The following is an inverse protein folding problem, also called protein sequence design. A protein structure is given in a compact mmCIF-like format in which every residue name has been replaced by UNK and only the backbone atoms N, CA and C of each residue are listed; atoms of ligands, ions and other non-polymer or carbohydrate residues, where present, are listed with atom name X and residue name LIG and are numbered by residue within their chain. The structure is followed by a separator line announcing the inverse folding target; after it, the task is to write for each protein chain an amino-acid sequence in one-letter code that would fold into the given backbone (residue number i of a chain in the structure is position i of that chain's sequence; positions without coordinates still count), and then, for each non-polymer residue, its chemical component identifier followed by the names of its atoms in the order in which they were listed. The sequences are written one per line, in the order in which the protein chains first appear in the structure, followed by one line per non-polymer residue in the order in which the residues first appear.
data_IF_217475017632
#
_entry.id   IF_217475017632
#
_cell.length_a   1.000
_cell.length_b   1.000
_cell.length_c   1.000
_cell.angle_alpha   90.00
_cell.angle_beta   90.00
_cell.angle_gamma   90.00
#
_symmetry.space_group_name_H-M   'P 1'
#
loop_
_entity.id
_entity.type
_entity.pdbx_description
1 polymer ?
#
# COMPACT_ATOMS: atom_id res chain seq x y z
N UNK A 1 -41.51 12.18 -9.77
CA UNK A 1 -42.27 11.11 -10.75
C UNK A 1 -43.20 11.09 -12.05
N UNK A 2 -43.26 10.28 -12.92
CA UNK A 2 -44.22 10.44 -13.77
C UNK A 2 -45.21 10.16 -13.59
N UNK A 3 -46.73 10.22 -13.70
CA UNK A 3 -48.13 9.28 -12.91
C UNK A 3 -47.90 8.62 -14.43
N UNK A 4 -48.29 7.08 -14.12
CA UNK A 4 -48.52 6.34 -14.82
C UNK A 4 -49.89 6.32 -15.76
N UNK A 5 -51.33 6.33 -15.18
CA UNK A 5 -51.90 6.54 -15.84
C UNK A 5 -51.85 7.88 -17.04
N UNK A 6 -51.30 9.02 -16.70
CA UNK A 6 -51.83 10.64 -17.91
C UNK A 6 -50.41 11.17 -17.83
N UNK A 7 -49.35 10.81 -16.94
CA UNK A 7 -47.95 10.90 -17.42
C UNK A 7 -47.42 12.28 -17.04
N UNK A 8 -48.69 13.25 -16.65
CA UNK A 8 -48.07 14.41 -15.69
C UNK A 8 -46.61 14.26 -14.64
N UNK A 9 -46.02 15.16 -14.27
CA UNK A 9 -44.89 15.11 -13.08
C UNK A 9 -45.79 15.32 -11.97
N UNK A 10 -45.64 14.53 -11.18
CA UNK A 10 -46.21 14.48 -9.35
C UNK A 10 -44.77 14.70 -8.35
N UNK A 11 -45.30 15.13 -7.65
CA UNK A 11 -44.18 14.94 -6.43
C UNK A 11 -44.18 13.56 -5.95
N UNK A 12 -43.13 12.93 -5.21
CA UNK A 12 -42.39 11.85 -5.13
C UNK A 12 -43.40 11.14 -3.92
N UNK A 13 -43.93 12.32 -2.73
CA UNK A 13 -45.00 11.84 -1.92
C UNK A 13 -46.45 11.52 -2.46
N UNK A 14 -46.66 11.81 -3.99
CA UNK A 14 -48.18 11.75 -4.31
C UNK A 14 -48.59 10.57 -4.46
N UNK A 15 -49.63 9.79 -3.49
CA UNK A 15 -50.47 8.39 -3.42
C UNK A 15 -51.58 8.85 -4.75
N UNK A 16 -51.57 9.71 -5.25
CA UNK A 16 -52.62 9.84 -6.37
C UNK A 16 -52.20 10.76 -7.22
N UNK A 17 -52.40 10.81 -8.67
CA UNK A 17 -52.09 11.73 -9.88
C UNK A 17 -53.34 13.28 -9.49
N UNK A 18 -53.34 14.45 -9.35
CA UNK A 18 -54.32 15.44 -9.35
C UNK A 18 -54.67 15.88 -10.35
N UNK A 19 -54.12 15.22 -11.34
CA UNK A 19 -54.54 15.47 -12.91
C UNK A 19 -55.68 14.53 -12.90
N UNK A 20 -55.60 13.23 -12.82
CA UNK A 20 -56.23 11.97 -13.34
C UNK A 20 -56.64 10.93 -12.35
N UNK A 21 -56.37 11.08 -11.11
CA UNK A 21 -56.62 10.65 -9.89
C UNK A 21 -56.04 9.07 -10.10
N UNK A 22 -55.64 8.58 -11.07
CA UNK A 22 -54.72 7.06 -10.80
C UNK A 22 -53.64 7.24 -9.38
N UNK A 23 -53.72 5.87 -8.78
CA UNK A 23 -53.04 5.67 -7.33
C UNK A 23 -51.79 5.63 -7.96
N UNK A 24 -50.85 6.14 -6.96
CA UNK A 24 -49.77 5.85 -7.51
C UNK A 24 -48.98 4.42 -6.64
N UNK A 25 -48.16 3.91 -7.06
CA UNK A 25 -47.78 2.43 -6.62
C UNK A 25 -46.79 3.02 -5.04
N UNK A 26 -47.59 1.99 -4.21
CA UNK A 26 -46.60 3.37 -2.47
C UNK A 26 -45.34 1.84 -2.58
N UNK A 27 -44.39 2.13 -2.45
CA UNK A 27 -43.35 1.30 -1.97
C UNK A 27 -43.19 1.18 -0.39
N UNK A 28 -43.18 -0.32 0.07
CA UNK A 28 -42.87 -0.76 1.65
C UNK A 28 -41.93 -0.16 2.10
N UNK A 29 -42.21 1.23 2.97
CA UNK A 29 -41.01 1.40 3.78
C UNK A 29 -40.30 0.42 4.41
N UNK A 30 -40.53 -0.59 4.97
CA UNK A 30 -39.73 -1.72 5.50
C UNK A 30 -38.74 -2.04 4.33
N UNK A 31 -39.33 -2.41 2.86
CA UNK A 31 -38.52 -2.57 2.02
C UNK A 31 -37.28 -1.32 2.03
N UNK A 32 -37.97 -0.35 1.84
CA UNK A 32 -37.38 0.83 1.45
C UNK A 32 -36.14 0.95 2.16
N UNK A 33 -36.25 1.10 3.95
CA UNK A 33 -35.10 0.85 5.03
C UNK A 33 -34.09 -0.21 4.41
N UNK A 34 -34.83 -1.24 4.58
CA UNK A 34 -33.78 -2.62 4.08
C UNK A 34 -32.89 -2.12 2.89
N UNK A 35 -33.29 -1.55 1.81
CA UNK A 35 -32.59 -1.50 0.55
C UNK A 35 -31.54 -0.32 1.11
N UNK A 36 -32.03 0.51 1.75
CA UNK A 36 -31.30 1.74 2.05
C UNK A 36 -30.19 1.44 3.18
N UNK A 37 -30.15 0.53 3.38
CA UNK A 37 -28.91 -0.35 4.72
C UNK A 37 -28.30 -0.51 3.55
N UNK A 38 -28.70 -1.54 2.69
CA UNK A 38 -27.65 -1.76 2.34
C UNK A 38 -27.13 -1.44 0.61
N UNK A 39 -27.56 0.04 0.22
CA UNK A 39 -26.87 1.01 -0.35
C UNK A 39 -26.06 1.61 0.31
N UNK A 40 -26.08 1.86 1.79
CA UNK A 40 -25.43 2.75 2.77
C UNK A 40 -23.82 1.35 2.86
N UNK A 41 -24.25 -0.21 2.77
CA UNK A 41 -23.18 -1.42 2.45
C UNK A 41 -22.61 -1.19 1.61
N UNK A 42 -23.02 -0.83 0.34
CA UNK A 42 -22.56 -1.66 -1.07
C UNK A 42 -22.73 -0.15 -1.95
N UNK A 43 -23.52 1.04 -2.03
CA UNK A 43 -23.64 1.72 -2.61
C UNK A 43 -22.40 2.76 -2.98
N UNK A 44 -21.10 2.52 -2.36
CA UNK A 44 -19.55 3.19 -2.83
C UNK A 44 -18.81 2.09 -3.64
N UNK A 45 -19.38 0.77 -4.07
CA UNK A 45 -18.62 -0.08 -4.32
C UNK A 45 -18.66 0.17 -5.52
N UNK A 46 -17.29 -0.03 -6.15
CA UNK A 46 -17.76 -0.41 -8.19
C UNK A 46 -17.38 -1.00 -8.59
N UNK A 47 -17.37 -2.21 -7.62
CA UNK A 47 -17.09 -3.82 -8.37
C UNK A 47 -18.34 -4.32 -8.92
N UNK A 48 -18.12 -5.27 -10.13
CA UNK A 48 -19.36 -5.27 -11.13
C UNK A 48 -20.14 -6.58 -10.24
N UNK A 49 -19.91 -6.65 -9.19
CA UNK A 49 -20.30 -8.11 -8.29
C UNK A 49 -21.24 -7.13 -7.02
N UNK A 50 -21.18 -6.02 -7.15
CA UNK A 50 -21.77 -5.14 -5.85
C UNK A 50 -23.30 -4.23 -6.35
N UNK A 51 -22.04 -4.01 -7.99
CA UNK A 51 -23.55 -3.29 -8.69
C UNK A 51 -24.51 -4.63 -9.27
N UNK A 52 -24.28 -5.47 -9.51
CA UNK A 52 -25.36 -6.39 -10.08
C UNK A 52 -26.01 -7.20 -8.46
N UNK A 53 -25.51 -6.75 -7.48
CA UNK A 53 -26.10 -7.63 -6.32
C UNK A 53 -26.82 -6.44 -5.79
N UNK A 54 -26.82 -5.36 -5.84
CA UNK A 54 -27.51 -3.85 -5.73
C UNK A 54 -28.96 -4.00 -6.58
N UNK A 55 -28.63 -4.44 -8.16
CA UNK A 55 -29.61 -3.96 -8.67
C UNK A 55 -31.00 -5.65 -8.78
N UNK A 56 -30.13 -6.76 -7.87
CA UNK A 56 -31.05 -8.06 -7.55
C UNK A 56 -31.93 -7.42 -6.49
N UNK A 57 -31.22 -7.10 -5.46
CA UNK A 57 -32.00 -6.51 -4.04
C UNK A 57 -33.33 -5.85 -4.37
N UNK A 58 -32.42 -3.97 -5.23
CA UNK A 58 -33.70 -3.99 -5.74
C UNK A 58 -34.67 -4.42 -6.74
N UNK A 59 -34.47 -5.07 -7.39
CA UNK A 59 -36.29 -5.99 -8.10
C UNK A 59 -36.55 -6.65 -7.04
N UNK A 60 -36.09 -7.75 -6.04
CA UNK A 60 -36.57 -8.57 -5.40
C UNK A 60 -37.59 -7.45 -4.40
N UNK A 61 -37.09 -6.11 -3.56
CA UNK A 61 -37.66 -5.19 -2.42
C UNK A 61 -38.72 -4.28 -3.44
N UNK A 62 -38.53 -4.90 -4.90
CA UNK A 62 -39.40 -3.83 -5.43
C UNK A 62 -39.41 -2.44 -5.78
N UNK A 63 -38.26 -2.53 -5.51
CA UNK A 63 -37.73 -0.49 -5.41
C UNK A 63 -37.58 0.08 -6.70
N UNK A 64 -38.24 1.04 -6.65
CA UNK A 64 -38.21 1.95 -8.15
C UNK A 64 -37.00 2.06 -8.56
N UNK A 65 -36.57 2.64 -9.77
CA UNK A 65 -35.43 3.72 -10.12
C UNK A 65 -35.33 4.77 -9.43
N UNK A 66 -36.67 5.64 -9.70
CA UNK A 66 -37.05 6.80 -9.05
C UNK A 66 -36.30 6.69 -7.57
N UNK A 67 -36.94 5.46 -6.95
CA UNK A 67 -36.28 5.73 -5.51
C UNK A 67 -35.07 5.26 -5.77
N UNK A 68 -34.19 4.69 -6.03
CA UNK A 68 -33.21 4.66 -6.25
C UNK A 68 -32.20 5.52 -6.44
N UNK A 69 -32.47 6.13 -7.03
CA UNK A 69 -31.54 7.36 -7.30
C UNK A 69 -31.89 8.74 -6.86
N UNK A 70 -32.95 8.85 -5.99
CA UNK A 70 -33.32 9.59 -4.73
C UNK A 70 -32.40 9.24 -3.25
N UNK A 71 -32.53 7.74 -3.27
CA UNK A 71 -31.73 7.34 -1.77
C UNK A 71 -30.25 7.63 -2.20
N UNK A 72 -29.68 7.23 -3.22
CA UNK A 72 -28.25 6.63 -4.15
C UNK A 72 -27.80 8.63 -3.84
N UNK A 73 -28.65 9.31 -4.49
CA UNK A 73 -28.14 11.02 -4.17
C UNK A 73 -28.05 11.47 -2.39
N UNK A 74 -29.02 11.16 -1.68
CA UNK A 74 -28.77 10.87 -0.22
C UNK A 74 -27.69 10.49 0.19
N UNK A 75 -27.19 9.59 -0.33
CA UNK A 75 -25.68 8.85 0.41
C UNK A 75 -24.96 10.17 0.75
N UNK A 76 -24.46 10.04 2.19
CA UNK A 76 -23.21 10.91 2.18
C UNK A 76 -22.39 10.76 1.07
N UNK A 77 -21.63 11.52 0.63
CA UNK A 77 -20.59 11.40 -0.48
C UNK A 77 -19.42 10.79 1.09
N UNK A 78 -19.02 9.43 0.22
CA UNK A 78 -18.04 8.45 0.63
C UNK A 78 -17.17 9.71 1.38
N UNK A 79 -16.67 9.52 2.59
CA UNK A 79 -15.93 10.49 3.34
C UNK A 79 -14.75 10.63 2.36
N UNK A 80 -14.58 11.96 2.13
CA UNK A 80 -13.58 12.40 0.99
C UNK A 80 -12.40 11.72 1.78
N UNK A 81 -11.93 11.24 2.58
CA UNK A 81 -10.77 10.29 3.96
C UNK A 81 -10.25 9.67 3.10
N UNK A 82 -11.12 8.55 3.02
CA UNK A 82 -11.07 6.95 2.34
C UNK A 82 -10.34 6.52 1.17
N UNK A 83 -9.48 7.47 0.77
CA UNK A 83 -8.79 7.58 -1.01
C UNK A 83 -7.81 6.28 -1.29
N UNK A 84 -7.20 5.42 -0.25
CA UNK A 84 -6.35 4.05 0.09
C UNK A 84 -6.90 3.19 0.88
N UNK A 85 -6.99 2.08 0.76
CA UNK A 85 -7.05 0.90 1.67
C UNK A 85 -5.71 0.04 1.46
N UNK A 86 -5.32 -0.41 2.67
CA UNK A 86 -4.10 -1.42 2.90
C UNK A 86 -4.61 -2.99 3.24
N UNK A 87 -3.77 -3.60 2.67
CA UNK A 87 -4.03 -5.06 3.37
C UNK A 87 -2.59 -5.91 3.67
N UNK A 88 -2.82 -6.99 4.46
CA UNK A 88 -2.02 -7.53 5.10
C UNK A 88 -2.16 -8.86 4.46
N UNK A 89 -1.05 -9.62 3.63
CA UNK A 89 -1.36 -11.08 3.41
C UNK A 89 -0.53 -11.86 4.67
N UNK A 90 -1.70 -12.39 5.29
CA UNK A 90 -1.97 -13.31 6.50
C UNK A 90 -1.04 -14.08 6.16
N UNK A 91 -0.61 -15.04 5.54
CA UNK A 91 0.53 -16.12 5.33
C UNK A 91 2.21 -15.50 5.23
N UNK A 92 1.98 -14.55 5.29
CA UNK A 92 3.78 -13.69 4.88
C UNK A 92 4.04 -13.32 6.51
N UNK A 93 3.25 -13.27 7.64
CA UNK A 93 3.55 -12.84 8.96
C UNK A 93 3.43 -14.60 9.99
N UNK A 94 3.29 -15.51 9.49
CA UNK A 94 2.88 -16.95 9.72
C UNK A 94 4.51 -17.48 9.65
N UNK A 95 4.93 -17.15 8.99
CA UNK A 95 6.83 -17.83 8.86
C UNK A 95 7.47 -17.24 9.29
N UNK A 96 7.23 -15.92 9.96
CA UNK A 96 8.71 -14.85 10.17
C UNK A 96 9.55 -16.05 11.56
N UNK A 97 11.10 -15.18 11.09
CA UNK A 97 11.83 -16.22 12.37
C UNK A 97 13.15 -15.15 12.50
N UNK A 98 13.05 -15.54 13.46
CA UNK A 98 14.76 -14.30 13.85
C UNK A 98 16.07 -14.94 13.29
N UNK A 99 16.37 -13.83 12.55
CA UNK A 99 17.99 -13.87 11.94
C UNK A 99 17.78 -14.25 10.43
N UNK A 100 16.35 -14.50 10.07
CA UNK A 100 16.10 -14.69 8.69
C UNK A 100 15.55 -13.65 8.10
N UNK A 101 15.81 -13.69 6.58
CA UNK A 101 14.73 -12.59 5.74
C UNK A 101 13.42 -13.09 5.56
N UNK A 102 12.71 -12.25 5.73
CA UNK A 102 11.48 -12.09 6.05
C UNK A 102 10.55 -11.24 4.80
N UNK A 103 9.98 -11.75 4.17
CA UNK A 103 8.99 -11.06 2.93
C UNK A 103 7.52 -10.66 3.90
N UNK A 104 7.54 -9.68 4.10
CA UNK A 104 5.87 -9.01 3.96
C UNK A 104 5.24 -8.61 2.73
N UNK A 105 3.99 -9.30 2.65
CA UNK A 105 3.23 -8.51 1.44
C UNK A 105 1.81 -7.93 1.66
N UNK A 106 2.46 -6.76 1.48
CA UNK A 106 1.01 -5.42 1.53
C UNK A 106 0.77 -5.36 0.39
N UNK A 107 -0.55 -5.15 0.45
CA UNK A 107 -1.53 -4.68 -0.55
C UNK A 107 -1.99 -3.31 -0.70
N UNK A 108 -2.10 -2.21 -2.01
CA UNK A 108 -2.01 -1.30 -1.44
C UNK A 108 -2.91 -0.63 -2.77
N UNK A 109 -4.53 -0.50 -2.22
CA UNK A 109 -5.63 -0.32 -3.26
C UNK A 109 -6.17 1.17 -3.14
N UNK A 110 -6.14 2.19 -4.52
CA UNK A 110 -6.86 3.09 -4.64
C UNK A 110 -8.40 3.39 -4.83
N UNK A 111 -9.02 3.25 -3.24
CA UNK A 111 -10.28 2.88 -3.02
C UNK A 111 -11.28 4.70 -3.30
N UNK A 112 -10.02 5.46 -3.76
CA UNK A 112 -10.89 6.98 -4.33
C UNK A 112 -11.01 7.18 -5.84
N UNK A 113 -11.63 8.04 -5.95
CA UNK A 113 -12.22 9.09 -7.40
C UNK A 113 -11.35 8.98 -8.28
N UNK A 114 -10.24 9.26 -7.73
CA UNK A 114 -8.58 10.41 -8.94
C UNK A 114 -7.47 9.64 -8.39
N UNK A 115 -7.09 9.07 -9.76
CA UNK A 115 -5.51 8.34 -9.52
C UNK A 115 -4.53 8.96 -8.41
N UNK A 116 -3.90 7.87 -7.84
CA UNK A 116 -2.50 8.09 -6.74
C UNK A 116 -1.68 7.59 -8.03
N UNK A 117 -0.23 8.94 -7.93
CA UNK A 117 0.39 9.56 -8.58
C UNK A 117 1.82 8.95 -8.18
N UNK A 118 1.78 8.36 -6.91
CA UNK A 118 2.82 8.18 -5.72
C UNK A 118 2.46 7.53 -4.42
N UNK A 119 2.78 6.93 -4.29
CA UNK A 119 2.54 6.48 -2.43
C UNK A 119 3.67 5.87 -2.12
N UNK A 120 3.93 6.33 -0.93
CA UNK A 120 5.03 5.28 -0.09
C UNK A 120 4.48 5.31 1.36
N UNK A 121 5.02 3.85 1.79
CA UNK A 121 4.61 3.67 3.04
C UNK A 121 5.92 3.17 3.99
N UNK A 122 6.01 4.28 4.85
CA UNK A 122 6.97 4.33 5.82
C UNK A 122 6.97 3.48 6.87
N UNK A 123 7.83 2.49 7.33
CA UNK A 123 7.17 1.59 8.73
C UNK A 123 8.34 1.42 9.38
N UNK A 124 7.67 1.50 10.81
CA UNK A 124 8.80 0.77 11.65
C UNK A 124 8.30 -0.24 12.32
N UNK A 125 9.11 -1.19 12.97
CA UNK A 125 8.53 -2.58 13.94
C UNK A 125 9.60 -2.73 15.22
N UNK A 126 9.03 -3.27 16.33
CA UNK A 126 9.92 -3.60 17.28
C UNK A 126 10.90 -4.99 16.46
N UNK A 127 10.80 -5.82 15.68
CA UNK A 127 11.49 -6.91 15.43
C UNK A 127 12.79 -6.49 14.48
N UNK A 128 13.05 -5.09 14.44
CA UNK A 128 14.20 -4.95 13.50
C UNK A 128 14.84 -3.67 14.06
N UNK A 129 15.81 -3.19 13.88
CA UNK A 129 16.11 -1.84 14.14
C UNK A 129 15.68 -1.02 12.67
N UNK A 130 15.31 0.19 13.04
CA UNK A 130 15.59 1.08 11.80
C UNK A 130 13.65 1.13 10.96
N UNK A 131 13.92 1.89 10.14
CA UNK A 131 12.53 2.40 9.29
C UNK A 131 12.85 1.74 7.93
N UNK A 132 11.76 1.30 7.55
CA UNK A 132 11.86 0.65 6.44
C UNK A 132 10.85 1.13 5.95
N UNK A 133 11.51 1.84 4.00
CA UNK A 133 9.76 2.75 3.07
C UNK A 133 9.97 1.67 1.94
N UNK A 134 8.50 1.82 1.46
CA UNK A 134 8.32 0.94 0.20
C UNK A 134 7.25 1.83 -0.67
N UNK A 135 7.57 1.79 -1.36
CA UNK A 135 6.69 3.27 -2.52
C UNK A 135 5.95 2.10 -3.60
N UNK A 136 4.90 2.78 -4.04
CA UNK A 136 4.33 2.29 -5.35
C UNK A 136 5.66 2.26 -6.94
N UNK A 137 5.26 0.99 -7.33
CA UNK A 137 6.15 1.11 -8.92
C UNK A 137 5.51 1.78 -10.06
N UNK A 138 4.36 1.91 -9.94
CA UNK A 138 3.46 2.78 -10.73
C UNK A 138 2.13 3.51 -9.67
N UNK A 139 1.70 4.12 -10.87
CA UNK A 139 0.58 4.96 -10.79
C UNK A 139 -0.76 4.21 -10.54
N UNK A 140 -1.63 4.40 -9.27
CA UNK A 140 -2.47 3.40 -9.02
C UNK A 140 -3.98 4.80 -9.75
N UNK A 141 -4.61 3.84 -10.48
CA UNK A 141 -5.92 4.36 -11.57
C UNK A 141 -7.14 4.09 -10.33
N UNK A 142 -8.59 4.53 -10.04
CA UNK A 142 -9.57 4.51 -9.31
C UNK A 142 -9.49 2.75 -9.14
N UNK A 143 -10.01 2.11 -8.06
CA UNK A 143 -10.38 0.78 -7.94
C UNK A 143 -9.30 -0.12 -8.84
N UNK A 144 -7.73 0.28 -9.05
CA UNK A 144 -6.53 -0.42 -8.64
C UNK A 144 -5.96 -0.94 -7.73
N UNK A 145 -5.26 -1.74 -7.51
CA UNK A 145 -4.18 -2.07 -6.24
C UNK A 145 -3.10 -2.93 -6.79
N UNK A 146 -1.95 -2.84 -5.91
CA UNK A 146 -0.64 -2.74 -6.49
C UNK A 146 -0.19 -3.85 -5.05
N UNK A 147 0.92 -5.05 -5.01
CA UNK A 147 0.85 -5.44 -3.96
C UNK A 147 2.87 -4.91 -3.98
N UNK A 148 3.16 -4.65 -2.48
CA UNK A 148 4.27 -4.21 -2.02
C UNK A 148 4.69 -5.36 -1.32
N UNK A 149 6.00 -5.50 -1.37
CA UNK A 149 7.19 -6.29 -1.05
C UNK A 149 8.03 -5.91 -0.22
N UNK A 150 7.58 -6.02 1.57
CA UNK A 150 8.72 -5.42 2.25
C UNK A 150 9.43 -6.31 2.68
N UNK A 151 10.87 -6.80 2.32
CA UNK A 151 11.77 -7.49 3.14
C UNK A 151 12.05 -7.02 4.43
N UNK A 152 11.92 -7.32 5.46
CA UNK A 152 12.07 -7.83 6.82
C UNK A 152 13.45 -8.70 7.34
N UNK A 153 14.49 -7.91 8.82
CA UNK A 153 15.13 -9.07 8.93
C UNK A 153 15.31 -9.72 10.88
N UNK A 154 13.98 -9.75 11.30
CA UNK A 154 13.69 -9.59 12.66
C UNK A 154 14.75 -10.25 13.38
N UNK A 155 15.51 -9.46 14.09
CA UNK A 155 16.64 -9.66 14.55
C UNK A 155 16.50 -10.48 16.43
N UNK A 156 15.14 -10.92 16.71
CA UNK A 156 14.82 -11.27 18.00
C UNK A 156 13.49 -11.90 18.00
N UNK A 157 13.06 -12.98 18.71
CA UNK A 157 12.11 -13.51 18.20
C UNK A 157 10.75 -12.97 19.76
N UNK A 158 9.56 -13.48 19.35
CA UNK A 158 8.59 -12.69 19.96
C UNK A 158 7.73 -12.25 19.37
N UNK A 159 6.57 -11.78 20.26
CA UNK A 159 5.58 -10.69 19.84
C UNK A 159 6.01 -9.29 19.46
N UNK A 160 5.80 -8.88 18.79
CA UNK A 160 6.11 -7.50 17.33
C UNK A 160 4.81 -6.71 17.35
N UNK A 161 5.32 -5.82 16.95
CA UNK A 161 4.53 -4.56 16.38
C UNK A 161 4.97 -3.80 15.42
N UNK A 162 3.68 -3.80 14.21
CA UNK A 162 4.72 -2.74 12.84
C UNK A 162 3.50 -2.14 12.96
N UNK A 163 4.17 -0.43 12.89
CA UNK A 163 3.25 0.52 12.61
C UNK A 163 3.83 1.42 11.30
N UNK A 164 3.23 2.66 10.69
CA UNK A 164 3.87 3.20 10.15
C UNK A 164 2.71 4.41 9.88
N UNK A 165 3.67 5.07 8.89
CA UNK A 165 3.06 6.44 7.99
C UNK A 165 2.98 6.48 6.57
N UNK A 166 1.93 6.28 6.07
CA UNK A 166 1.38 6.06 4.34
C UNK A 166 1.10 7.92 3.78
N UNK A 167 2.30 7.89 3.29
CA UNK A 167 2.01 9.24 2.69
C UNK A 167 1.34 8.92 1.08
N UNK A 168 0.36 9.59 0.38
CA UNK A 168 -0.17 9.26 -0.54
C UNK A 168 -0.67 10.52 -1.30
N UNK A 169 0.29 10.49 -2.67
CA UNK A 169 0.63 11.47 -3.41
C UNK A 169 -0.50 11.45 -4.59
N UNK A 170 -1.75 12.17 -4.72
CA UNK A 170 -3.01 12.08 -6.33
C UNK A 170 -2.22 12.99 -6.96
N UNK A 171 -2.72 12.26 -7.86
CA UNK A 171 -2.42 12.74 -9.58
C UNK A 171 -2.65 14.59 -9.30
N UNK A 172 -3.88 14.68 -8.65
CA UNK A 172 -3.84 16.19 -8.69
C UNK A 172 -4.74 16.34 -7.37
N UNK A 173 -4.03 17.39 -6.14
CA UNK A 173 -4.55 17.48 -5.25
C UNK A 173 -3.66 18.27 -3.81
N UNK A 174 -3.84 17.73 -2.74
CA UNK A 174 -3.02 17.76 -1.48
C UNK A 174 -2.32 16.90 -1.24
N UNK A 175 -0.95 16.68 -1.17
CA UNK A 175 -0.44 15.53 -0.49
C UNK A 175 -1.65 14.57 0.85
N UNK A 176 -2.14 13.50 1.09
CA UNK A 176 -2.11 13.16 2.44
C UNK A 176 -1.64 12.36 2.62
N UNK A 177 -1.97 12.03 4.44
CA UNK A 177 -1.12 11.14 5.09
C UNK A 177 -2.02 10.54 5.97
N UNK A 178 -1.51 9.14 6.13
CA UNK A 178 -1.95 8.23 7.14
C UNK A 178 -1.35 7.45 7.74
N UNK A 179 -1.27 7.50 9.35
CA UNK A 179 -1.38 6.55 9.69
C UNK A 179 -1.68 4.78 9.82
N UNK A 180 -0.57 3.94 10.00
CA UNK A 180 -1.01 2.41 10.07
C UNK A 180 -1.35 2.26 11.58
N UNK A 181 -2.44 1.42 11.93
CA UNK A 181 -2.75 1.43 13.59
C UNK A 181 -1.86 0.37 13.38
N UNK A 182 -1.35 -0.17 15.00
CA UNK A 182 -0.67 -1.21 15.12
C UNK A 182 -0.86 -2.47 14.77
N UNK A 183 0.22 -3.15 13.82
CA UNK A 183 -0.45 -4.86 13.39
C UNK A 183 0.44 -5.38 14.29
N UNK A 184 0.00 -6.06 14.89
CA UNK A 184 0.89 -7.24 15.79
C UNK A 184 1.02 -8.89 15.04
N UNK A 185 2.91 -9.09 15.24
CA UNK A 185 2.83 -10.02 14.50
C UNK A 185 3.89 -11.05 15.67
N UNK A 186 4.15 -12.18 14.76
CA UNK A 186 5.03 -13.45 15.55
C UNK A 186 6.32 -13.79 15.01
N UNK A 187 7.03 -13.77 15.94
CA UNK A 187 8.81 -13.93 15.34
C UNK A 187 8.90 -15.31 15.91
N UNK A 188 9.61 -16.20 15.29
CA UNK A 188 9.83 -17.58 16.13
C UNK A 188 10.80 -17.61 16.32
N UNK A 189 11.87 -18.66 17.02
CA UNK A 189 12.80 -18.39 17.46
C UNK A 189 13.79 -19.06 16.72
N UNK A 190 15.33 -18.53 16.62
CA UNK A 190 16.17 -19.58 15.85
C UNK A 190 16.02 -21.25 16.41
N UNK A 191 15.82 -22.10 15.27
CA UNK A 191 16.03 -23.76 15.63
C UNK A 191 14.49 -23.67 15.98
N UNK A 192 13.37 -23.37 16.22
CA UNK A 192 11.96 -24.09 16.41
C UNK A 192 11.04 -24.15 14.60
N UNK A 193 11.13 -26.00 14.80
CA UNK A 193 10.37 -26.66 14.20
C UNK A 193 9.58 -26.14 14.62
N UNK A 194 8.23 -25.84 14.09
CA UNK A 194 6.75 -25.45 15.36
C UNK A 194 6.26 -26.90 15.38
N UNK A 195 6.95 -27.54 16.36
CA UNK A 195 5.99 -28.79 16.90
C UNK A 195 4.78 -28.62 16.81
N UNK A 196 3.58 -29.31 15.73
CA UNK A 196 2.17 -29.43 16.09
C UNK A 196 2.27 -30.73 17.35
N UNK A 197 1.77 -29.97 18.35
CA UNK A 197 1.02 -31.45 19.61
C UNK A 197 -0.25 -31.25 19.04
N UNK A 198 -0.39 -31.92 18.82
CA UNK A 198 -2.12 -32.84 18.38
C UNK A 198 -2.64 -33.06 20.06
N UNK A 199 -3.06 -31.99 20.53
CA UNK A 199 -3.87 -32.09 21.97
C UNK A 199 -4.86 -32.59 21.63
N UNK A 200 -6.07 -33.84 22.03
CA UNK A 200 -7.49 -34.15 21.89
C UNK A 200 -8.66 -33.32 22.81
N UNK A 201 -8.65 -32.56 21.97
CA UNK A 201 -9.82 -31.60 23.17
C UNK A 201 -10.89 -31.89 23.54
N UNK A 202 -11.04 -33.20 23.32
CA UNK A 202 -12.59 -33.67 24.26
C UNK A 202 -13.16 -33.21 25.24
N UNK A 203 -11.93 -32.65 26.41
CA UNK A 203 -12.23 -32.29 27.50
C UNK A 203 -12.13 -30.72 27.81
N UNK A 204 -12.00 -30.16 26.59
CA UNK A 204 -12.03 -28.50 26.84
C UNK A 204 -12.99 -27.55 26.75
N UNK A 205 -13.53 -27.33 28.00
CA UNK A 205 -14.78 -25.92 27.41
C UNK A 205 -14.08 -24.95 27.53
N UNK A 206 -14.19 -24.25 26.47
CA UNK A 206 -13.44 -22.80 26.00
C UNK A 206 -12.15 -22.44 26.30
N UNK A 207 -11.94 -22.80 24.98
CA UNK A 207 -10.91 -21.46 24.52
C UNK A 207 -10.86 -21.30 23.00
N UNK A 208 -10.19 -20.05 22.69
CA UNK A 208 -9.99 -18.87 21.38
C UNK A 208 -8.86 -19.97 21.07
N UNK A 209 -9.39 -20.60 19.97
CA UNK A 209 -7.74 -20.75 19.02
C UNK A 209 -7.32 -20.33 17.56
N UNK A 210 -6.97 -19.27 17.08
CA UNK A 210 -6.48 -19.16 16.10
C UNK A 210 -5.53 -19.42 15.44
N UNK A 211 -5.25 -19.94 13.92
CA UNK A 211 -3.83 -19.93 13.17
C UNK A 211 -2.78 -20.93 14.01
N UNK A 212 -2.96 -22.42 13.61
CA UNK A 212 -1.78 -23.61 13.51
C UNK A 212 -1.44 -23.79 12.02
N UNK A 213 -0.61 -23.41 11.70
CA UNK A 213 -0.26 -23.65 10.29
C UNK A 213 1.43 -23.96 9.99
N UNK A 214 1.76 -24.54 8.98
CA UNK A 214 3.33 -25.23 8.88
C UNK A 214 3.27 -25.27 7.49
N UNK A 215 4.44 -24.56 6.83
CA UNK A 215 4.80 -25.32 5.54
C UNK A 215 6.85 -25.76 6.03
N UNK A 216 7.16 -26.94 5.75
CA UNK A 216 8.07 -27.09 6.21
C UNK A 216 8.82 -26.55 4.49
N UNK A 217 9.93 -26.21 4.78
CA UNK A 217 10.84 -25.67 3.35
C UNK A 217 10.29 -24.50 2.55
N UNK A 218 10.95 -23.58 2.55
CA UNK A 218 11.05 -22.09 1.27
C UNK A 218 9.37 -22.71 0.42
N UNK A 219 8.64 -22.17 1.11
CA UNK A 219 7.38 -22.05 0.66
C UNK A 219 7.05 -20.96 -0.38
N UNK A 220 6.47 -21.62 -2.16
CA UNK A 220 5.97 -21.03 -2.84
C UNK A 220 4.90 -20.23 -1.98
N UNK A 221 5.16 -19.51 -1.93
CA UNK A 221 3.63 -18.06 -1.21
C UNK A 221 2.34 -18.71 -1.63
N UNK A 222 1.42 -19.07 -1.04
CA UNK A 222 -0.16 -19.87 -0.94
C UNK A 222 -0.93 -18.78 -1.61
N UNK A 223 -1.58 -19.01 -2.17
CA UNK A 223 -2.67 -17.91 -2.52
C UNK A 223 -2.63 -17.14 -1.37
N UNK A 224 -2.61 -15.51 -1.77
CA UNK A 224 -2.90 -14.98 -0.49
C UNK A 224 -3.81 -14.54 0.08
N UNK A 225 -4.32 -14.23 1.19
CA UNK A 225 -5.25 -14.03 2.59
C UNK A 225 -5.14 -12.89 3.17
N UNK A 226 -5.74 -11.66 2.21
CA UNK A 226 -5.91 -10.58 2.54
C UNK A 226 -6.91 -9.97 3.94
N UNK A 227 -6.25 -9.53 4.59
CA UNK A 227 -6.63 -8.85 5.99
C UNK A 227 -6.60 -7.79 5.71
N UNK A 228 -7.26 -6.44 5.74
CA UNK A 228 -7.67 -5.28 5.59
C UNK A 228 -6.72 -4.84 7.00
N UNK A 229 -6.29 -3.81 6.80
CA UNK A 229 -5.28 -2.42 8.25
C UNK A 229 -5.60 -1.66 7.98
N UNK A 230 -6.62 -0.91 9.21
CA UNK A 230 -6.78 0.57 9.89
C UNK A 230 -5.84 1.53 9.46
N UNK A 231 -6.50 2.47 8.84
CA UNK A 231 -5.58 3.67 8.53
C UNK A 231 -6.46 4.93 9.11
N UNK A 232 -5.58 5.52 9.80
CA UNK A 232 -5.90 6.88 10.20
C UNK A 232 -5.39 8.34 9.35
N UNK A 233 -6.74 8.75 9.13
CA UNK A 233 -6.18 10.11 8.64
C UNK A 233 -5.67 10.78 9.71
N UNK A 234 -4.29 11.62 9.58
CA UNK A 234 -3.22 12.56 10.00
C UNK A 234 -3.85 13.90 9.32
N UNK A 235 -4.69 14.38 9.96
CA UNK A 235 -5.29 15.75 9.88
C UNK A 235 -4.18 16.63 9.50
N UNK A 236 -4.51 17.15 8.37
CA UNK A 236 -3.11 17.94 8.15
C UNK A 236 -2.88 19.11 8.64
N UNK A 237 -2.38 19.59 9.92
CA UNK A 237 -1.67 20.60 10.30
C UNK A 237 -0.49 20.77 9.40
N UNK A 238 -0.21 20.92 8.18
CA UNK A 238 0.74 21.45 7.45
C UNK A 238 0.54 22.70 7.65
N UNK A 239 1.49 22.69 9.13
CA UNK A 239 1.98 24.18 9.47
C UNK A 239 3.66 23.87 8.90
N UNK A 240 3.87 24.63 7.73
CA UNK A 240 5.36 24.62 7.31
C UNK A 240 6.62 24.78 8.07
N UNK A 241 7.28 23.77 8.36
CA UNK A 241 8.83 23.79 8.84
C UNK A 241 9.21 24.68 8.13
N UNK A 242 8.85 25.95 8.02
CA UNK A 242 9.79 27.19 7.03
C UNK A 242 10.44 27.79 8.11
N UNK A 243 11.30 27.27 8.71
CA UNK A 243 11.44 27.75 9.94
C UNK A 243 12.95 27.81 10.60
N UNK A 244 14.12 27.38 9.93
CA UNK A 244 15.77 27.00 10.33
C UNK A 244 16.14 28.01 9.43
N UNK A 245 15.76 28.97 8.43
CA UNK A 245 16.91 29.81 7.80
C UNK A 245 16.75 31.30 8.22
N UNK A 246 16.81 31.60 9.41
CA UNK A 246 17.51 33.28 9.40
C UNK A 246 17.98 33.68 10.86
N UNK A 247 18.98 33.48 10.42
CA UNK A 247 20.28 33.96 11.30
C UNK A 247 22.14 33.71 11.04
N UNK A 248 22.28 34.78 10.31
CA UNK A 248 23.72 35.25 10.51
C UNK A 248 23.82 36.29 9.32
N UNK A 249 23.41 37.37 9.32
CA UNK A 249 23.94 38.39 9.03
C UNK A 249 25.00 39.24 9.72
N UNK A 250 26.30 38.98 9.55
CA UNK A 250 27.19 40.06 10.61
C UNK A 250 28.61 39.79 9.82
N UNK A 251 29.51 40.31 9.14
CA UNK A 251 30.39 39.96 8.11
C UNK A 251 31.95 39.62 8.81
N UNK A 252 32.93 38.95 8.40
CA UNK A 252 34.19 39.27 8.39
C UNK A 252 34.99 37.80 8.73
N UNK A 253 35.64 37.64 7.85
CA UNK A 253 36.70 37.51 7.40
C UNK A 253 37.04 36.22 5.91
N UNK A 254 38.19 36.64 5.36
CA UNK A 254 38.20 35.25 4.58
C UNK A 254 38.83 34.22 4.35
N UNK A 255 38.16 33.22 4.71
CA UNK A 255 38.82 31.88 4.47
C UNK A 255 38.59 31.58 3.13
N UNK A 256 39.88 30.52 2.90
CA UNK A 256 40.10 29.63 1.89
C UNK A 256 38.81 28.80 1.31
N UNK A 257 38.60 28.56 0.17
CA UNK A 257 38.16 27.44 -0.44
C UNK A 257 37.33 26.43 0.01
N UNK A 258 36.58 25.53 0.89
CA UNK A 258 36.48 24.07 1.09
C UNK A 258 36.38 23.38 -0.43
N UNK A 259 37.22 22.19 -0.14
CA UNK A 259 36.54 21.46 -1.23
C UNK A 259 35.77 21.25 -1.74
N UNK A 260 35.01 21.23 -2.83
CA UNK A 260 33.74 20.97 -3.34
C UNK A 260 33.45 19.54 -2.80
N UNK A 261 31.70 20.01 -2.06
CA UNK A 261 30.83 18.79 -2.55
C UNK A 261 30.93 18.43 -3.90
N UNK A 262 31.30 17.07 -3.67
CA UNK A 262 31.19 16.49 -5.29
C UNK A 262 29.34 16.19 -5.87
N UNK A 263 29.32 16.19 -6.49
CA UNK A 263 27.76 16.34 -6.96
C UNK A 263 27.27 14.82 -6.91
N UNK A 264 26.12 14.18 -6.07
CA UNK A 264 25.76 13.58 -5.91
C UNK A 264 24.84 12.79 -7.17
N UNK A 265 25.42 11.67 -7.41
CA UNK A 265 24.58 10.65 -8.36
C UNK A 265 23.47 10.32 -8.40
N UNK A 266 22.20 10.64 -8.76
CA UNK A 266 21.13 10.23 -8.56
C UNK A 266 20.61 9.11 -8.82
N UNK A 267 19.49 8.34 -7.56
CA UNK A 267 19.33 6.89 -7.70
C UNK A 267 18.60 6.67 -9.81
N UNK A 268 18.74 6.00 -9.89
CA UNK A 268 18.48 5.58 -11.66
C UNK A 268 19.16 6.23 -12.94
N UNK A 269 20.12 6.81 -12.25
CA UNK A 269 21.28 6.78 -12.91
C UNK A 269 22.00 5.80 -13.71
N UNK A 270 22.55 5.68 -14.72
CA UNK A 270 22.80 4.59 -15.81
C UNK A 270 24.31 5.14 -16.50
N UNK A 271 25.56 4.62 -16.01
CA UNK A 271 26.50 4.85 -16.64
C UNK A 271 27.78 3.59 -16.89
N UNK A 272 28.60 4.11 -17.48
CA UNK A 272 29.75 2.87 -17.59
C UNK A 272 30.57 3.25 -16.29
N UNK A 273 30.71 2.31 -15.29
CA UNK A 273 31.91 1.89 -14.03
C UNK A 273 32.97 1.22 -14.24
N UNK A 274 33.73 1.72 -13.62
CA UNK A 274 35.19 1.04 -13.74
C UNK A 274 35.11 -0.29 -12.41
N UNK A 275 35.39 -1.21 -12.71
CA UNK A 275 35.85 -1.99 -11.41
C UNK A 275 37.27 -1.87 -10.72
N UNK A 276 37.21 -1.42 -9.39
CA UNK A 276 38.65 -0.95 -8.78
C UNK A 276 39.01 -2.31 -7.73
N UNK A 277 38.30 -3.11 -7.34
CA UNK A 277 38.53 -4.02 -6.62
C UNK A 277 37.53 -5.45 -6.49
N UNK A 278 38.11 -6.82 -6.47
CA UNK A 278 37.32 -7.82 -6.90
C UNK A 278 37.47 -8.88 -5.43
N UNK A 279 36.58 -8.90 -4.98
CA UNK A 279 36.67 -9.37 -3.73
C UNK A 279 35.32 -10.20 -3.07
N UNK A 280 35.03 -10.32 -2.34
CA UNK A 280 33.86 -10.38 -0.78
C UNK A 280 32.36 -9.42 -1.65
N UNK A 281 32.85 -8.31 -1.63
CA UNK A 281 32.14 -6.95 -2.50
C UNK A 281 33.06 -6.75 -3.51
N UNK A 282 32.32 -6.41 -4.77
CA UNK A 282 32.44 -5.95 -5.84
C UNK A 282 32.50 -3.96 -5.83
N UNK A 283 33.80 -3.56 -6.08
CA UNK A 283 33.45 -2.24 -6.30
C UNK A 283 33.81 -1.70 -7.25
N UNK A 284 33.26 -0.41 -7.85
CA UNK A 284 32.69 -0.29 -9.19
C UNK A 284 33.21 1.50 -9.06
N UNK A 285 33.97 1.95 -9.54
CA UNK A 285 33.76 3.42 -9.81
C UNK A 285 32.63 4.21 -10.81
N UNK A 286 31.90 5.35 -10.43
CA UNK A 286 31.38 5.81 -12.00
C UNK A 286 31.19 7.04 -11.39
N UNK A 287 31.95 8.10 -12.46
CA UNK A 287 32.03 9.57 -12.05
C UNK A 287 32.61 9.88 -10.62
N UNK A 288 34.32 9.37 -11.18
CA UNK A 288 34.77 9.30 -9.48
C UNK A 288 34.26 9.28 -7.90
N UNK A 289 33.08 8.58 -8.42
CA UNK A 289 32.40 8.07 -6.74
C UNK A 289 32.31 6.88 -6.92
N UNK A 290 32.64 5.90 -5.81
CA UNK A 290 32.91 4.19 -5.43
C UNK A 290 31.69 3.89 -4.78
N UNK A 291 31.13 2.90 -5.34
CA UNK A 291 29.94 2.40 -4.93
C UNK A 291 29.92 0.79 -5.31
N UNK A 292 29.06 -0.06 -4.49
CA UNK A 292 29.14 -1.71 -4.26
C UNK A 292 28.16 -2.32 -5.40
N UNK A 293 28.76 -2.56 -5.93
CA UNK A 293 28.00 -4.17 -6.82
C UNK A 293 27.36 -5.10 -6.48
N UNK A 294 26.17 -4.66 -6.11
CA UNK A 294 25.13 -5.55 -5.28
C UNK A 294 24.07 -6.80 -6.34
N UNK A 295 23.84 -6.17 -7.32
CA UNK A 295 23.29 -7.35 -8.33
C UNK A 295 24.47 -7.46 -9.86
N UNK A 296 23.97 -8.41 -9.94
CA UNK A 296 24.50 -8.87 -12.14
C UNK A 296 23.88 -9.83 -12.14
N UNK A 297 23.19 -9.22 -13.60
CA UNK A 297 22.14 -9.62 -14.42
C UNK A 297 23.22 -11.06 -14.66
N UNK A 298 24.29 -11.16 -14.80
CA UNK A 298 25.06 -12.77 -15.01
C UNK A 298 25.66 -12.96 -13.76
N UNK A 299 25.48 -13.42 -12.87
CA UNK A 299 26.47 -14.13 -11.44
C UNK A 299 27.56 -14.41 -11.41
N UNK A 300 27.58 -15.59 -12.91
CA UNK A 300 28.47 -16.07 -13.74
C UNK A 300 29.59 -15.28 -13.87
N UNK A 301 29.55 -13.79 -14.23
CA UNK A 301 30.85 -13.20 -14.51
C UNK A 301 31.23 -12.45 -13.49
N UNK A 302 31.10 -12.72 -11.96
CA UNK A 302 31.77 -12.72 -11.24
C UNK A 302 33.32 -12.49 -11.18
N UNK A 303 33.44 -14.16 -11.50
CA UNK A 303 34.40 -15.56 -11.22
C UNK A 303 35.50 -14.46 -12.83
N UNK A 304 35.07 -14.02 -13.59
CA UNK A 304 35.96 -13.28 -14.49
C UNK A 304 35.96 -12.06 -14.57
N UNK A 305 35.36 -11.44 -13.73
CA UNK A 305 35.71 -10.05 -13.83
C UNK A 305 37.10 -9.20 -13.29
N UNK A 306 37.55 -8.50 -13.65
CA UNK A 306 39.39 -8.02 -13.21
C UNK A 306 39.25 -6.65 -13.31
N UNK A 307 40.00 -6.32 -12.00
CA UNK A 307 39.90 -4.51 -11.67
C UNK A 307 40.82 -3.67 -13.21
N UNK A 308 39.93 -2.77 -13.35
CA UNK A 308 39.98 -2.36 -15.03
C UNK A 308 38.97 -2.81 -15.95
N UNK A 309 38.46 -3.78 -15.42
CA UNK A 309 37.13 -4.02 -16.22
C UNK A 309 35.76 -3.00 -16.67
N UNK A 310 35.29 -2.56 -17.06
CA UNK A 310 34.22 -1.59 -17.42
C UNK A 310 32.75 -2.52 -17.87
N UNK A 311 31.89 -1.62 -17.34
CA UNK A 311 30.59 -2.14 -17.28
C UNK A 311 29.38 -1.43 -17.12
N UNK A 312 28.18 -1.63 -17.50
CA UNK A 312 27.35 -0.85 -17.48
C UNK A 312 26.48 -1.00 -16.62
N UNK A 313 26.46 0.25 -15.45
CA UNK A 313 25.87 -0.10 -14.25
C UNK A 313 24.57 1.16 -13.89
N UNK A 314 23.55 0.90 -13.21
CA UNK A 314 22.21 1.40 -12.36
C UNK A 314 22.83 2.00 -11.11
N UNK A 315 22.23 3.18 -10.45
CA UNK A 315 22.35 3.38 -9.15
C UNK A 315 21.21 2.87 -8.86
N UNK A 316 21.34 2.47 -7.77
CA UNK A 316 20.12 1.64 -7.11
C UNK A 316 19.56 2.43 -5.99
N UNK A 317 20.60 2.74 -5.19
CA UNK A 317 20.61 3.55 -4.22
C UNK A 317 21.88 4.18 -2.83
N UNK A 318 21.54 3.65 -2.43
CA UNK A 318 22.92 4.16 -1.13
C UNK A 318 22.95 3.11 0.58
N UNK A 319 24.11 2.41 0.40
CA UNK A 319 23.90 1.77 2.09
C UNK A 319 23.87 2.80 2.88
N UNK A 320 23.68 2.80 4.06
CA UNK A 320 24.25 3.18 5.14
C UNK A 320 25.30 3.91 5.82
N UNK A 321 26.42 4.10 5.05
CA UNK A 321 27.18 4.34 4.70
C UNK A 321 27.63 5.35 3.40
N UNK A 322 26.89 6.03 3.02
CA UNK A 322 26.78 6.53 2.38
C UNK A 322 26.90 5.86 0.34
N UNK A 323 27.02 4.44 0.76
CA UNK A 323 28.22 3.89 -0.40
C UNK A 323 27.34 4.05 -1.84
N UNK A 324 27.34 4.12 -3.43
CA UNK A 324 26.50 3.56 -4.44
C UNK A 324 25.92 2.35 -3.65
N UNK A 325 25.02 2.00 -4.05
CA UNK A 325 24.42 0.33 -4.40
C UNK A 325 24.31 0.84 -6.13
N UNK A 326 24.92 -0.44 -6.69
CA UNK A 326 25.07 -0.90 -8.07
C UNK A 326 24.62 -2.22 -8.56
N UNK A 327 23.70 -1.99 -9.62
CA UNK A 327 23.18 -3.36 -10.50
C UNK A 327 23.62 -2.89 -12.06
N UNK A 328 24.02 -4.18 -12.34
CA UNK A 328 24.04 -4.52 -14.05
C UNK A 328 22.66 -4.85 -14.57
N UNK A 329 22.04 -4.94 -14.08
CA UNK A 329 20.31 -5.16 -14.68
C UNK A 329 19.81 -3.98 -15.45
N UNK A 330 19.56 -3.82 -16.44
CA UNK A 330 18.66 -2.74 -17.19
C UNK A 330 17.26 -2.38 -16.15
N UNK A 331 17.04 -1.64 -15.76
CA UNK A 331 15.84 -0.68 -14.87
C UNK A 331 14.53 -1.45 -15.94
N UNK A 332 13.67 -1.86 -15.42
CA UNK A 332 12.56 -2.67 -15.93
C UNK A 332 12.04 -1.25 -16.73
N UNK A 333 11.27 -1.78 -18.01
CA UNK A 333 11.20 -0.70 -18.87
C UNK A 333 9.78 0.12 -18.02
N UNK A 334 9.57 1.16 -18.12
CA UNK A 334 8.35 1.59 -17.36
C UNK A 334 7.48 1.05 -18.55
N UNK A 335 6.47 0.58 -17.71
CA UNK A 335 5.23 0.34 -18.46
C UNK A 335 4.93 1.40 -18.90
N UNK A 336 4.37 0.42 -21.03
CA UNK A 336 4.09 1.32 -21.45
C UNK A 336 2.84 2.47 -21.42
N UNK A 337 2.47 3.54 -21.75
CA UNK A 337 1.03 4.40 -20.94
C UNK A 337 0.09 3.79 -21.75
#
# INVERSE_FOLDING_TARGET
MGCVGCGSQLPDTARFCPSCGTPQPQEDPAKVAEYTAALHTLGHRTEAWAVAELATLRAELQISEPTHARLASELPPLPQDRIVGLWLDEHTVTDFRAGAQCLLRLRLSNEGQRAIRAATLTCTTSATEGTSAISLSSALGPGEAEVLALMLCPGVSGHHQLTGVLEVVPLRGEPSRWELQPVHFRVAGHGALQQSIQIDARAQKVGIFENIGAAPSGGLVGAARWRALELVALQGGLQRSAGLQRSAGLQGRAGAPEPGTSPAVPVGHRGVGEIIATGSELRVRIQEIEGVLVDLEDPSMRDHLSPGDRLTVTVIGTDGQDRLLLSTRAPAPAPAP
#
